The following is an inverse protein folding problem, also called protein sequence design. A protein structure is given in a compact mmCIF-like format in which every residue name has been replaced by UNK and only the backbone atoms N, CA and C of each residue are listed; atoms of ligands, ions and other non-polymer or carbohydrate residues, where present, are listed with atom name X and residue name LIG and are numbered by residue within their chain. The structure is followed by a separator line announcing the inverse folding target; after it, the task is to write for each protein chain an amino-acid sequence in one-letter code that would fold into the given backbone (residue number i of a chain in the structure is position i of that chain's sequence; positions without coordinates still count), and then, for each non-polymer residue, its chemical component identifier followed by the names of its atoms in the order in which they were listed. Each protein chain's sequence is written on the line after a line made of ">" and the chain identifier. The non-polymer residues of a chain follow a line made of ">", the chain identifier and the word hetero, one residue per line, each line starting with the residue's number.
data_IF_768991749745
#
_entry.id   IF_768991749745
#
_cell.length_a   1.000
_cell.length_b   1.000
_cell.length_c   1.000
_cell.angle_alpha   90.00
_cell.angle_beta   90.00
_cell.angle_gamma   90.00
#
_symmetry.space_group_name_H-M   'P 1'
#
loop_
_entity.id
_entity.type
_entity.pdbx_description
1 polymer ?
#
# COMPACT_ATOMS: atom_id res chain seq x y z
N UNK A 1 36.02 -17.92 -25.17
CA UNK A 1 36.13 -18.37 -23.91
C UNK A 1 36.63 -16.68 -23.79
N UNK A 2 36.91 -15.78 -23.90
CA UNK A 2 36.79 -14.44 -23.52
C UNK A 2 35.47 -13.53 -23.48
N UNK A 3 34.88 -13.68 -24.46
CA UNK A 3 33.23 -13.90 -24.71
C UNK A 3 32.12 -13.90 -23.28
N UNK A 4 32.84 -15.57 -23.17
CA UNK A 4 31.85 -16.16 -21.92
C UNK A 4 32.53 -15.42 -20.41
N UNK A 5 33.86 -15.13 -20.30
CA UNK A 5 34.18 -14.65 -19.03
C UNK A 5 33.87 -13.15 -18.89
N UNK A 6 33.53 -12.06 -20.01
CA UNK A 6 32.89 -10.93 -20.31
C UNK A 6 31.10 -10.90 -19.78
N UNK A 7 30.72 -11.98 -20.79
CA UNK A 7 29.36 -12.03 -20.27
C UNK A 7 29.06 -12.39 -19.10
N UNK A 8 29.63 -13.65 -18.35
CA UNK A 8 29.61 -13.97 -16.56
C UNK A 8 29.73 -12.67 -15.85
N UNK A 9 30.55 -11.68 -15.97
CA UNK A 9 30.76 -10.54 -15.29
C UNK A 9 30.05 -9.59 -15.58
N UNK A 10 29.87 -9.41 -16.53
CA UNK A 10 28.83 -8.32 -16.70
C UNK A 10 27.16 -8.68 -15.85
N UNK A 11 26.89 -9.83 -16.32
CA UNK A 11 26.01 -10.76 -15.43
C UNK A 11 25.75 -10.52 -13.62
N UNK A 12 26.89 -10.91 -13.24
CA UNK A 12 27.52 -10.98 -11.75
C UNK A 12 27.21 -9.71 -11.28
N UNK A 13 27.93 -8.60 -12.08
CA UNK A 13 27.75 -7.14 -11.82
C UNK A 13 26.34 -6.42 -11.73
N UNK A 14 25.81 -6.59 -12.44
CA UNK A 14 23.92 -6.47 -12.81
C UNK A 14 22.80 -7.19 -12.22
N UNK A 15 23.38 -8.73 -11.44
CA UNK A 15 22.92 -9.08 -10.17
C UNK A 15 23.14 -8.55 -9.57
N UNK A 16 24.27 -8.10 -8.95
CA UNK A 16 24.57 -7.17 -7.93
C UNK A 16 23.43 -5.93 -7.27
N UNK A 17 23.62 -5.06 -8.73
CA UNK A 17 23.28 -3.57 -8.34
C UNK A 17 21.35 -3.76 -8.19
N UNK A 18 20.67 -4.97 -8.85
CA UNK A 18 19.28 -5.27 -9.05
C UNK A 18 19.14 -5.67 -7.59
N UNK A 19 19.95 -7.07 -7.05
CA UNK A 19 20.12 -7.33 -5.53
C UNK A 19 19.82 -6.05 -4.50
N UNK A 20 20.26 -5.03 -4.58
CA UNK A 20 20.33 -4.18 -3.95
C UNK A 20 19.11 -3.32 -4.24
N UNK A 21 18.84 -3.36 -5.21
CA UNK A 21 17.22 -2.17 -5.31
C UNK A 21 15.98 -3.51 -4.38
N UNK A 22 15.88 -4.48 -5.04
CA UNK A 22 14.89 -5.26 -4.43
C UNK A 22 15.39 -5.40 -3.15
N UNK A 23 16.67 -5.69 -2.05
CA UNK A 23 16.32 -5.46 -1.13
C UNK A 23 15.72 -4.02 -0.07
N UNK A 24 16.10 -2.90 -1.12
CA UNK A 24 15.79 -1.68 -0.57
C UNK A 24 14.10 -1.73 -0.68
N UNK A 25 13.76 -2.05 -1.40
CA UNK A 25 12.38 -2.06 -1.74
C UNK A 25 11.70 -3.03 -0.74
N UNK A 26 12.21 -4.23 -0.50
CA UNK A 26 11.76 -5.06 0.56
C UNK A 26 11.92 -4.91 1.88
N UNK A 27 12.75 -4.28 2.11
CA UNK A 27 13.44 -3.78 3.50
C UNK A 27 12.09 -2.73 3.94
N UNK A 28 12.15 -1.61 3.13
CA UNK A 28 10.80 -0.56 3.11
C UNK A 28 9.81 -1.06 3.12
N UNK A 29 9.41 -2.00 2.47
CA UNK A 29 7.76 -2.83 2.16
C UNK A 29 7.41 -3.24 3.64
N UNK A 30 8.81 -3.79 4.37
CA UNK A 30 8.56 -4.91 5.85
C UNK A 30 8.52 -3.34 6.67
N UNK A 31 9.05 -2.66 6.91
CA UNK A 31 9.33 -1.67 7.83
C UNK A 31 7.73 -0.47 7.26
N UNK A 32 7.23 -0.44 6.08
CA UNK A 32 5.85 0.29 6.23
C UNK A 32 4.67 -0.56 6.64
N UNK A 33 4.77 -2.22 6.53
CA UNK A 33 3.75 -3.02 7.39
C UNK A 33 3.69 -2.40 9.01
N UNK A 34 5.23 -2.57 9.38
CA UNK A 34 5.19 -2.26 10.98
C UNK A 34 4.62 -1.13 11.36
N UNK A 35 4.72 0.16 9.88
CA UNK A 35 4.31 1.64 10.66
C UNK A 35 2.58 2.30 10.21
N UNK A 36 2.00 1.39 9.33
CA UNK A 36 0.98 1.60 9.17
C UNK A 36 -0.10 0.78 9.20
N UNK A 37 0.38 -0.80 9.52
CA UNK A 37 -0.86 -1.48 10.08
C UNK A 37 -0.47 -1.61 11.33
N UNK A 38 -1.32 -1.18 12.26
CA UNK A 38 -2.06 -1.47 13.25
C UNK A 38 -1.71 -2.97 13.85
N UNK A 39 -0.87 -3.18 15.03
CA UNK A 39 -0.89 -4.30 15.60
C UNK A 39 -0.10 -5.63 14.65
N UNK A 40 0.16 -5.21 13.54
CA UNK A 40 0.85 -6.28 12.85
C UNK A 40 2.08 -6.55 13.45
N UNK A 41 2.14 -8.24 13.26
CA UNK A 41 3.57 -9.26 13.69
C UNK A 41 3.73 -10.00 12.40
N UNK A 42 5.17 -10.04 12.34
CA UNK A 42 5.68 -10.95 11.82
C UNK A 42 5.25 -12.22 11.29
N UNK A 43 4.65 -12.63 12.61
CA UNK A 43 4.21 -13.95 12.56
C UNK A 43 2.96 -15.03 11.99
N UNK A 44 2.27 -13.92 10.81
CA UNK A 44 0.94 -13.87 10.16
C UNK A 44 1.18 -13.54 8.75
N UNK A 45 1.33 -14.13 7.92
CA UNK A 45 1.58 -13.70 6.57
C UNK A 45 0.23 -12.73 5.81
N UNK A 46 -1.28 -12.72 6.54
CA UNK A 46 -1.99 -11.62 6.26
C UNK A 46 -2.54 -11.39 7.56
N UNK A 47 -2.77 -10.12 7.77
CA UNK A 47 -3.37 -9.46 9.23
C UNK A 47 -5.02 -9.59 8.75
N UNK A 48 -5.57 -9.45 8.85
CA UNK A 48 -7.23 -9.56 8.73
C UNK A 48 -8.03 -8.90 10.03
N UNK A 49 -9.14 -8.18 9.87
CA UNK A 49 -9.77 -7.45 10.75
C UNK A 49 -11.13 -7.84 10.90
N UNK A 50 -12.15 -8.05 11.68
CA UNK A 50 -13.54 -9.56 11.37
C UNK A 50 -14.82 -8.00 11.89
N UNK A 51 -14.37 -6.77 12.68
CA UNK A 51 -15.38 -6.09 13.24
C UNK A 51 -15.26 -4.71 12.28
N UNK A 52 -16.69 -3.91 12.06
CA UNK A 52 -16.24 -2.88 11.55
C UNK A 52 -15.85 -1.95 12.40
N UNK A 53 -15.85 -1.88 13.43
CA UNK A 53 -15.18 -0.73 14.34
C UNK A 53 -13.92 -1.13 13.95
N UNK A 54 -13.35 -2.64 13.95
CA UNK A 54 -11.94 -2.75 13.78
C UNK A 54 -10.95 -2.01 12.18
N UNK A 55 -12.45 -2.26 11.43
CA UNK A 55 -11.84 -1.68 10.39
C UNK A 55 -11.46 -0.11 10.15
N UNK A 56 -12.43 0.30 10.94
CA UNK A 56 -12.51 2.03 10.90
C UNK A 56 -11.07 2.42 12.00
N UNK A 57 -10.94 1.70 12.70
CA UNK A 57 -9.72 1.85 14.02
C UNK A 57 -8.16 1.80 13.07
N UNK A 58 -8.28 0.28 12.42
CA UNK A 58 -6.98 0.58 11.30
C UNK A 58 -7.00 1.36 10.54
N UNK A 59 -8.03 1.73 9.76
CA UNK A 59 -7.49 2.64 8.90
C UNK A 59 -7.39 4.15 9.71
N UNK A 60 -7.91 4.55 10.72
CA UNK A 60 -7.66 5.67 10.71
C UNK A 60 -5.82 6.10 11.68
N UNK A 61 -5.93 4.87 12.01
CA UNK A 61 -4.46 4.40 12.45
C UNK A 61 -3.28 4.96 11.33
N UNK A 62 -3.75 3.92 10.36
CA UNK A 62 -2.97 4.13 8.82
C UNK A 62 -2.89 5.73 8.66
N UNK A 63 -4.02 6.42 8.70
CA UNK A 63 -3.88 7.62 8.69
C UNK A 63 -3.38 8.96 9.54
N UNK A 64 -3.19 8.51 10.78
CA UNK A 64 -2.53 9.09 11.60
C UNK A 64 -0.98 8.72 11.20
N UNK A 65 -0.72 7.81 11.22
CA UNK A 65 0.68 7.54 11.31
C UNK A 65 0.99 7.93 9.69
N UNK A 66 0.49 8.02 8.72
CA UNK A 66 0.58 8.80 7.44
C UNK A 66 1.27 10.22 7.40
N UNK A 67 0.53 11.16 8.53
CA UNK A 67 0.40 12.24 8.92
C UNK A 67 1.51 12.83 9.35
N UNK A 68 1.97 11.80 11.06
CA UNK A 68 2.95 11.69 11.71
C UNK A 68 4.46 11.50 11.02
N UNK A 69 4.03 10.53 9.95
CA UNK A 69 5.12 9.95 9.53
C UNK A 69 6.62 10.99 9.69
N UNK A 70 6.84 12.06 9.44
CA UNK A 70 8.03 12.84 9.10
C UNK A 70 8.99 13.14 10.51
N UNK A 71 7.88 12.36 11.47
CA UNK A 71 8.39 12.73 13.45
C UNK A 71 8.64 11.91 13.75
N UNK A 72 7.87 10.77 13.40
CA UNK A 72 7.95 9.04 13.97
C UNK A 72 8.83 8.20 12.92
N UNK A 73 9.15 8.23 11.90
CA UNK A 73 10.01 7.54 11.39
C UNK A 73 11.53 7.77 11.53
N UNK A 74 12.50 6.29 11.59
CA UNK A 74 13.93 6.70 11.11
C UNK A 74 14.40 7.32 9.56
N UNK A 75 13.33 6.82 8.80
CA UNK A 75 13.69 6.63 7.36
C UNK A 75 13.33 8.36 6.94
N UNK A 76 13.87 8.43 5.90
CA UNK A 76 13.56 10.24 5.37
C UNK A 76 12.94 9.55 4.16
N UNK A 77 11.39 10.36 4.36
CA UNK A 77 10.59 9.84 3.03
C UNK A 77 9.99 11.55 3.02
N UNK A 78 9.28 11.55 1.68
CA UNK A 78 8.92 12.66 1.07
C UNK A 78 7.45 12.40 0.43
N UNK A 79 6.14 13.03 0.91
CA UNK A 79 5.25 12.85 0.38
C UNK A 79 5.45 12.92 -1.59
N UNK A 80 4.16 12.92 -2.32
CA UNK A 80 4.47 13.01 -3.17
C UNK A 80 2.85 13.38 -3.98
N UNK A 81 2.72 14.85 -3.85
CA UNK A 81 1.00 15.10 -4.36
C UNK A 81 0.57 14.85 -5.61
N UNK A 82 -0.27 15.02 -5.96
CA UNK A 82 -1.27 14.61 -6.94
C UNK A 82 -1.37 12.91 -6.88
N UNK A 83 -1.56 12.08 -5.86
CA UNK A 83 -2.02 10.97 -5.87
C UNK A 83 -3.42 10.72 -5.80
N UNK A 84 -3.93 11.84 -4.53
CA UNK A 84 -4.98 11.50 -4.74
C UNK A 84 -6.00 13.05 -4.92
N UNK A 85 -7.23 12.54 -4.90
CA UNK A 85 -8.10 13.94 -5.72
C UNK A 85 -7.64 15.31 -5.49
N UNK A 86 -8.05 16.22 -6.12
CA UNK A 86 -8.05 17.66 -6.00
C UNK A 86 -6.63 17.86 -5.57
N UNK A 87 -5.54 17.04 -5.85
CA UNK A 87 -3.85 17.21 -5.45
C UNK A 87 -3.19 16.99 -4.16
N UNK A 88 -4.34 16.12 -3.91
CA UNK A 88 -3.93 15.50 -2.20
C UNK A 88 -3.04 14.75 -2.67
N UNK A 89 -2.23 14.06 -1.78
CA UNK A 89 -0.77 12.96 -1.43
C UNK A 89 -1.59 11.78 -0.93
N UNK A 90 -2.63 11.50 -0.49
CA UNK A 90 -3.44 10.94 -0.10
C UNK A 90 -4.46 10.24 -0.49
N UNK A 91 -5.22 9.20 -1.18
CA UNK A 91 -6.11 9.21 -1.50
C UNK A 91 -7.05 8.04 -0.83
N UNK A 92 -8.28 8.17 -0.21
CA UNK A 92 -9.29 7.15 0.37
C UNK A 92 -10.26 6.60 -0.47
N UNK A 93 -10.35 5.54 -1.51
CA UNK A 93 -11.12 5.06 -2.47
C UNK A 93 -11.98 3.96 -1.87
N UNK A 94 -13.21 4.53 -1.80
CA UNK A 94 -14.44 3.40 -1.64
C UNK A 94 -14.69 2.91 -2.95
N UNK A 95 -14.38 1.55 -3.19
CA UNK A 95 -15.08 0.77 -4.71
C UNK A 95 -16.04 0.06 -3.94
N UNK A 96 -17.89 0.39 -4.59
CA UNK A 96 -18.60 -0.63 -4.46
C UNK A 96 -19.53 -0.81 -5.20
N UNK A 97 -20.41 -2.01 -5.14
CA UNK A 97 -21.55 -2.44 -6.86
C UNK A 97 -22.20 -1.09 -7.07
N UNK A 98 -22.69 -1.04 -8.18
CA UNK A 98 -23.24 0.33 -8.14
C UNK A 98 -24.90 -0.02 -8.08
N UNK A 99 -24.84 -1.09 -7.78
CA UNK A 99 -26.83 -1.80 -7.36
C UNK A 99 -26.33 -2.68 -6.68
N UNK A 100 -26.73 -3.18 -5.19
CA UNK A 100 -26.41 -4.38 -4.51
C UNK A 100 -27.49 -4.06 -3.90
N UNK A 101 -28.34 -5.83 -3.79
CA UNK A 101 -29.33 -5.57 -2.66
C UNK A 101 -29.07 -7.33 -2.81
N UNK A 102 -28.64 -7.24 -0.84
CA UNK A 102 -28.36 -8.76 -0.69
C UNK A 102 -29.12 -8.92 0.55
N UNK A 103 -30.05 -10.13 0.50
CA UNK A 103 -31.37 -10.45 1.28
C UNK A 103 -31.09 -11.71 1.89
N UNK A 104 -30.02 -11.95 2.47
CA UNK A 104 -30.04 -12.82 2.88
C UNK A 104 -31.13 -13.89 3.63
N UNK A 105 -31.92 -13.23 3.87
CA UNK A 105 -33.20 -14.20 4.72
C UNK A 105 -34.11 -14.36 4.02
N UNK A 106 -34.35 -14.09 2.68
CA UNK A 106 -34.99 -14.33 1.41
C UNK A 106 -34.68 -15.23 0.58
N UNK A 107 -33.07 -15.67 0.78
CA UNK A 107 -32.15 -16.32 -0.04
C UNK A 107 -31.85 -15.06 -1.67
N UNK A 108 -32.39 -14.43 -1.41
CA UNK A 108 -32.43 -13.00 -2.74
C UNK A 108 -31.77 -12.32 -3.06
N UNK A 109 -30.28 -11.69 -3.83
CA UNK A 109 -29.66 -10.85 -4.53
C UNK A 109 -30.04 -10.32 -5.50
N UNK A 110 -29.91 -8.79 -5.19
CA UNK A 110 -29.71 -8.23 -7.35
C UNK A 110 -28.28 -7.68 -7.32
N UNK A 111 -27.88 -7.51 -7.49
CA UNK A 111 -26.17 -7.00 -8.12
C UNK A 111 -25.62 -6.77 -9.41
N UNK A 112 -25.24 -5.50 -9.91
CA UNK A 112 -25.25 -5.21 -11.21
C UNK A 112 -23.33 -5.03 -10.55
N UNK A 113 -22.66 -6.24 -11.77
CA UNK A 113 -21.30 -6.09 -11.18
C UNK A 113 -20.30 -5.05 -11.46
N UNK A 114 -20.99 -3.82 -11.64
CA UNK A 114 -20.01 -2.57 -12.49
C UNK A 114 -20.16 -1.93 -11.00
N UNK A 115 -18.32 -1.90 -10.99
CA UNK A 115 -18.05 -0.97 -9.87
C UNK A 115 -17.45 0.05 -9.74
N UNK A 116 -17.99 0.96 -8.85
CA UNK A 116 -18.39 2.57 -9.10
C UNK A 116 -17.02 2.73 -7.51
N UNK A 117 -16.03 3.56 -7.82
CA UNK A 117 -14.80 4.10 -7.27
C UNK A 117 -15.60 5.51 -6.72
N UNK A 118 -15.72 5.47 -5.19
CA UNK A 118 -15.69 6.83 -4.63
C UNK A 118 -15.13 7.02 -3.99
N UNK A 119 -15.22 9.07 -4.02
CA UNK A 119 -13.86 9.74 -3.63
C UNK A 119 -14.20 10.44 -2.20
N UNK A 120 -14.95 9.52 -1.15
CA UNK A 120 -15.44 10.44 0.01
C UNK A 120 -16.17 9.70 0.78
N UNK A 121 -15.69 10.05 2.23
CA UNK A 121 -16.80 10.00 3.08
C UNK A 121 -18.06 9.47 3.39
N UNK A 122 -18.45 9.16 2.11
CA UNK A 122 -20.09 8.94 2.13
C UNK A 122 -20.59 7.84 3.26
N UNK A 123 -21.63 7.78 3.64
CA UNK A 123 -22.05 6.84 5.04
C UNK A 123 -21.90 5.33 4.44
N UNK A 124 -21.02 4.86 4.75
CA UNK A 124 -20.69 3.72 4.19
C UNK A 124 -21.17 2.40 4.50
N UNK A 125 -21.93 2.58 4.94
CA UNK A 125 -23.04 1.28 5.39
C UNK A 125 -24.45 1.59 5.21
N UNK A 126 -24.63 1.98 4.28
CA UNK A 126 -26.28 1.48 3.53
C UNK A 126 -26.46 0.03 3.23
N UNK A 127 -27.15 -0.47 4.08
CA UNK A 127 -27.33 -2.07 3.85
C UNK A 127 -27.17 -2.76 3.23
N UNK A 128 -27.49 -2.22 2.07
CA UNK A 128 -27.43 -2.65 0.42
C UNK A 128 -26.25 -2.86 -0.32
N UNK A 129 -25.14 -2.17 0.27
CA UNK A 129 -23.97 -2.16 -0.52
C UNK A 129 -22.91 -3.20 0.55
N UNK A 130 -21.56 -3.45 0.11
CA UNK A 130 -20.61 -4.25 0.31
C UNK A 130 -19.09 -3.35 0.32
N UNK A 131 -18.84 -2.53 0.73
CA UNK A 131 -17.56 -1.37 0.09
C UNK A 131 -16.54 -2.04 0.75
N UNK A 132 -15.51 -1.83 -0.42
CA UNK A 132 -14.25 -2.16 -0.36
C UNK A 132 -13.52 -1.31 -0.28
N UNK A 133 -12.56 -0.56 1.07
CA UNK A 133 -12.41 0.53 1.19
C UNK A 133 -10.67 0.11 1.12
N UNK A 134 -9.75 1.22 0.15
CA UNK A 134 -8.47 1.40 0.00
C UNK A 134 -8.31 2.68 -0.29
N UNK A 135 -6.52 2.67 1.18
CA UNK A 135 -5.93 4.05 1.11
C UNK A 135 -4.79 3.61 -0.08
N UNK A 136 -4.91 4.98 -0.68
CA UNK A 136 -3.66 4.36 -1.66
C UNK A 136 -2.74 6.52 -1.39
N UNK A 137 -1.34 5.65 -1.51
CA UNK A 137 -0.66 7.08 -0.88
C UNK A 137 0.61 6.97 -2.32
N UNK A 138 1.42 7.79 -1.60
CA UNK A 138 3.41 7.22 -2.78
C UNK A 138 4.01 8.37 -1.62
N UNK A 139 5.53 7.78 -1.20
CA UNK A 139 6.19 8.24 -0.94
C UNK A 139 7.71 8.24 -1.70
N UNK A 140 8.52 9.27 -1.70
CA UNK A 140 10.15 9.01 -2.11
C UNK A 140 10.79 8.56 -0.76
N UNK A 141 12.00 8.09 -1.64
CA UNK A 141 13.01 7.56 -0.33
C UNK A 141 14.31 7.71 -1.30
N UNK A 142 15.43 8.11 -0.95
CA UNK A 142 16.60 8.24 -1.66
C UNK A 142 17.56 6.90 -0.78
N UNK A 143 17.57 5.76 -1.92
CA UNK A 143 18.51 4.80 -1.26
C UNK A 143 20.11 5.13 -0.96
N UNK A 144 20.23 5.36 0.13
CA UNK A 144 21.46 5.74 0.51
C UNK A 144 22.94 4.14 0.62
N UNK A 145 22.52 3.16 0.03
CA UNK A 145 23.33 1.78 -0.31
C UNK A 145 23.94 2.29 -1.38
N UNK A 146 23.33 2.36 -2.57
CA UNK A 146 23.46 2.59 -3.94
C UNK A 146 24.87 3.70 -3.88
N UNK A 147 24.71 5.08 -2.95
CA UNK A 147 25.78 5.68 -3.03
C UNK A 147 27.32 4.77 -2.05
N UNK A 148 27.13 4.85 -0.69
CA UNK A 148 28.17 3.50 -0.61
C UNK A 148 29.28 2.82 -1.92
N UNK A 149 28.27 2.33 -2.66
CA UNK A 149 28.87 1.74 -3.61
C UNK A 149 29.11 2.24 -4.66
N UNK A 150 28.89 3.51 -4.99
CA UNK A 150 29.40 4.04 -6.19
C UNK A 150 28.82 3.82 -7.24
N UNK A 151 27.42 3.32 -7.44
CA UNK A 151 26.49 3.39 -8.08
C UNK A 151 25.43 4.18 -7.99
N UNK A 152 25.40 5.29 -9.54
CA UNK A 152 24.23 6.49 -9.01
C UNK A 152 22.90 5.55 -9.44
N UNK A 153 21.80 6.11 -8.42
CA UNK A 153 20.32 5.60 -8.69
C UNK A 153 19.59 5.70 -10.00
#
# INVERSE_FOLDING_TARGET
>A
ILKILIVTVQLVLFGLSNEMVVTFKEENTASFKHLFLKDYDDSNDALAVYTQSDVYDHMFYTIEQYLALPETTVGRYAYVYNVGVNGSALSLCQQYYKKGRIDPANDTFNIDPHVVTGDSFQPLFHPKFIPVLILVFQLKAINLQTIIHNEIP
#
